data_IF_914800191286
#
_entry.id   IF_914800191286
#
_cell.length_a   1.000
_cell.length_b   1.000
_cell.length_c   1.000
_cell.angle_alpha   90.00
_cell.angle_beta   90.00
_cell.angle_gamma   90.00
#
_symmetry.space_group_name_H-M   'P 1'
#
loop_
_entity.id
_entity.type
_entity.pdbx_description
1 polymer ?
#
# COMPACT_ATOMS: atom_id res chain seq x y z
N UNK A 1 16.25 -7.88 17.86
CA UNK A 1 15.08 -7.30 17.85
C UNK A 1 14.58 -7.46 15.89
N UNK A 2 13.25 -7.92 16.02
CA UNK A 2 12.51 -8.95 14.80
C UNK A 2 12.10 -8.22 14.21
N UNK A 3 12.13 -6.71 13.82
CA UNK A 3 11.91 -6.16 12.88
C UNK A 3 12.54 -6.11 11.52
N UNK A 4 12.38 -7.06 10.80
CA UNK A 4 13.59 -7.19 9.46
C UNK A 4 13.28 -6.22 8.52
N UNK A 5 14.17 -5.77 8.04
CA UNK A 5 15.22 -5.17 6.29
C UNK A 5 14.43 -3.29 6.49
N UNK A 6 14.53 -2.93 5.50
CA UNK A 6 14.99 -1.36 4.83
C UNK A 6 13.19 -1.53 4.37
N UNK A 7 12.34 -1.20 5.42
CA UNK A 7 11.00 -0.91 5.29
C UNK A 7 10.57 0.12 3.68
N UNK A 8 10.08 -0.72 2.87
CA UNK A 8 9.33 -0.04 1.68
C UNK A 8 7.65 0.90 1.80
N UNK A 9 7.83 1.94 1.91
CA UNK A 9 6.39 2.49 2.15
C UNK A 9 6.13 3.25 0.95
N UNK A 10 4.86 3.38 0.62
CA UNK A 10 4.34 4.48 -0.24
C UNK A 10 3.41 5.39 0.27
N UNK A 11 3.56 6.43 -0.63
CA UNK A 11 2.07 7.54 -0.25
C UNK A 11 1.15 7.28 -1.18
N UNK A 12 -0.13 8.03 -0.35
CA UNK A 12 -1.47 7.63 -0.89
C UNK A 12 -1.83 8.00 -2.25
N UNK A 13 -0.86 9.37 -2.54
CA UNK A 13 -0.63 9.53 -4.47
C UNK A 13 0.98 9.07 -4.81
N UNK A 14 1.02 8.27 -5.14
CA UNK A 14 2.49 7.64 -5.93
C UNK A 14 2.68 7.91 -7.15
N UNK A 15 3.88 7.87 -7.52
CA UNK A 15 4.55 7.92 -8.72
C UNK A 15 4.35 6.36 -9.38
N UNK A 16 4.28 6.63 -10.87
CA UNK A 16 3.97 5.17 -11.21
C UNK A 16 5.17 4.54 -11.85
N UNK A 17 6.24 5.16 -11.96
CA UNK A 17 7.74 4.57 -12.26
C UNK A 17 8.30 4.23 -10.48
N UNK A 18 7.95 5.11 -10.14
CA UNK A 18 8.11 4.31 -8.04
C UNK A 18 7.38 2.77 -7.63
N UNK A 19 6.55 2.94 -8.21
CA UNK A 19 5.32 1.40 -7.72
C UNK A 19 5.77 0.47 -8.57
N UNK A 20 6.41 0.80 -9.90
CA UNK A 20 6.42 -0.39 -10.91
C UNK A 20 8.37 -0.77 -10.36
N UNK A 21 9.10 0.07 -9.79
CA UNK A 21 10.12 0.00 -9.37
C UNK A 21 10.47 -1.11 -8.11
N UNK A 22 9.70 -0.62 -7.00
CA UNK A 22 9.19 -1.38 -5.99
C UNK A 22 9.01 -2.82 -6.66
N UNK A 23 8.21 -2.77 -7.03
CA UNK A 23 7.45 -4.02 -7.15
C UNK A 23 7.97 -5.39 -8.39
N UNK A 24 9.45 -4.56 -8.87
CA UNK A 24 10.50 -5.28 -9.72
C UNK A 24 11.62 -5.53 -8.89
N UNK A 25 11.76 -4.79 -7.97
CA UNK A 25 13.09 -4.97 -7.48
C UNK A 25 11.91 -5.59 -5.72
N UNK A 26 11.19 -5.75 -5.66
CA UNK A 26 10.85 -6.51 -3.87
C UNK A 26 9.97 -7.39 -3.98
N UNK A 27 10.05 -8.52 -3.45
CA UNK A 27 8.94 -9.97 -3.25
C UNK A 27 7.94 -9.33 -2.37
N UNK A 28 8.19 -8.38 -1.53
CA UNK A 28 6.64 -8.22 -0.75
C UNK A 28 5.72 -7.79 -0.64
N UNK A 29 4.68 -8.50 -0.39
CA UNK A 29 2.97 -8.44 -0.64
C UNK A 29 2.33 -7.89 0.07
N UNK A 30 2.99 -6.89 0.77
CA UNK A 30 2.25 -5.93 1.31
C UNK A 30 2.87 -4.44 1.75
N UNK A 31 2.59 -3.28 1.32
CA UNK A 31 3.23 -1.89 1.46
C UNK A 31 2.56 -0.93 2.29
N UNK A 32 3.27 -0.40 3.44
CA UNK A 32 2.44 0.56 4.09
C UNK A 32 2.50 1.82 3.58
N UNK A 33 1.33 2.52 3.50
CA UNK A 33 0.90 3.97 3.40
C UNK A 33 1.07 4.94 4.38
N UNK A 34 1.92 5.69 3.82
CA UNK A 34 2.63 7.11 5.14
C UNK A 34 1.96 8.22 4.35
N UNK A 35 1.45 9.35 5.02
CA UNK A 35 0.93 10.23 4.73
C UNK A 35 0.93 10.87 6.01
N UNK A 36 1.07 12.63 5.26
CA UNK A 36 1.57 13.54 6.31
C UNK A 36 0.22 14.39 6.15
N UNK A 37 -0.95 14.35 7.21
CA UNK A 37 -1.72 15.23 7.86
C UNK A 37 -1.47 16.87 7.38
N UNK A 38 -2.55 17.76 6.64
CA UNK A 38 -2.04 19.11 6.74
C UNK A 38 -1.83 19.81 8.73
N UNK A 39 -2.03 19.17 9.30
CA UNK A 39 -1.95 19.57 10.73
C UNK A 39 -1.12 18.87 11.40
N UNK A 40 -0.61 17.69 10.92
CA UNK A 40 0.49 16.83 11.74
C UNK A 40 1.84 17.35 10.91
N UNK A 41 2.80 17.26 11.76
CA UNK A 41 4.64 17.76 11.36
C UNK A 41 5.33 16.35 11.30
N UNK A 42 4.52 15.34 11.52
CA UNK A 42 4.94 13.78 11.59
C UNK A 42 4.15 12.96 10.58
N UNK A 43 4.66 12.19 9.73
CA UNK A 43 3.89 11.52 8.77
C UNK A 43 3.67 10.24 9.40
N UNK A 44 1.93 9.53 9.35
CA UNK A 44 1.60 8.77 10.00
C UNK A 44 1.29 7.46 9.34
N UNK A 45 1.07 6.37 9.96
CA UNK A 45 0.84 5.23 9.25
C UNK A 45 -1.31 5.60 8.65
N UNK A 46 -1.38 5.76 6.99
CA UNK A 46 -2.42 5.69 7.06
C UNK A 46 -3.42 4.13 6.55
N UNK A 47 -2.31 3.30 6.24
CA UNK A 47 -2.74 1.98 6.00
C UNK A 47 -1.92 1.18 5.50
N UNK A 48 -2.40 -0.28 4.88
CA UNK A 48 -2.07 -0.90 4.14
C UNK A 48 -2.19 -1.30 2.92
N UNK A 49 -1.59 -1.38 1.39
CA UNK A 49 -1.69 -1.89 0.49
C UNK A 49 -1.14 -3.32 -0.02
N UNK A 50 -1.73 -4.01 -0.89
CA UNK A 50 -0.91 -5.35 -1.01
C UNK A 50 -0.43 -5.19 -2.05
N UNK A 51 0.46 -6.06 -2.94
CA UNK A 51 0.64 -6.52 -4.01
C UNK A 51 -0.27 -6.39 -5.04
N UNK A 52 -0.84 -7.40 -4.71
CA UNK A 52 -1.65 -7.71 -5.97
C UNK A 52 -2.89 -6.51 -5.92
N UNK A 53 -3.30 -5.81 -5.23
CA UNK A 53 -3.60 -4.44 -5.83
C UNK A 53 -2.85 -3.45 -6.32
N UNK A 54 -1.82 -2.97 -6.21
CA UNK A 54 -1.02 -2.00 -6.96
C UNK A 54 -0.85 -3.06 -8.26
N UNK A 55 -1.25 -4.42 -8.92
CA UNK A 55 -0.54 -4.60 -10.00
C UNK A 55 -2.38 -4.13 -10.37
N UNK A 56 -3.11 -4.67 -9.93
CA UNK A 56 -4.53 -4.46 -10.54
C UNK A 56 -4.88 -2.96 -11.17
N UNK A 57 -4.24 -2.18 -9.95
CA UNK A 57 -3.87 -0.44 -10.60
C UNK A 57 -3.52 -0.33 -11.74
N UNK A 58 -2.40 -0.88 -11.55
CA UNK A 58 -1.25 -0.93 -13.11
C UNK A 58 -1.55 -1.37 -14.17
N UNK A 59 -2.07 -2.29 -13.98
CA UNK A 59 -3.02 -3.06 -15.15
C UNK A 59 -4.65 -2.54 -15.92
N UNK A 60 -4.60 -1.63 -14.77
CA UNK A 60 -6.18 -0.84 -15.52
C UNK A 60 -5.66 0.19 -16.03
N UNK A 61 -4.56 0.90 -15.71
CA UNK A 61 -3.55 2.23 -16.21
C UNK A 61 -4.48 3.36 -15.83
N UNK A 62 -5.42 3.75 -14.61
CA UNK A 62 -5.83 4.61 -14.41
C UNK A 62 -5.13 5.52 -13.36
N UNK A 63 -3.87 6.58 -14.61
CA UNK A 63 -2.84 7.13 -13.74
C UNK A 63 -3.37 8.68 -14.36
N UNK A 64 -2.75 9.62 -13.23
CA UNK A 64 -3.35 11.13 -13.33
C UNK A 64 -1.96 12.14 -13.97
N UNK A 65 -2.28 12.96 -14.92
CA UNK A 65 -1.09 13.94 -14.94
C UNK A 65 -0.50 14.52 -13.73
N UNK A 66 -1.33 14.69 -12.79
CA UNK A 66 -0.48 16.02 -11.77
C UNK A 66 -1.16 15.48 -10.31
N UNK A 67 -0.01 15.65 -9.48
CA UNK A 67 -0.97 14.76 -8.06
C UNK A 67 -2.25 15.90 -7.82
N UNK A 68 -2.70 17.16 -8.07
CA UNK A 68 -3.60 17.72 -8.22
C UNK A 68 -5.36 17.64 -8.33
N UNK A 69 -5.30 16.78 -7.77
CA UNK A 69 -7.51 16.74 -7.84
C UNK A 69 -7.76 15.83 -6.86
N UNK A 70 -7.15 15.46 -5.50
CA UNK A 70 -7.66 14.47 -4.57
C UNK A 70 -8.76 14.82 -3.93
N UNK A 71 -9.49 16.09 -4.00
CA UNK A 71 -10.81 17.49 -3.38
C UNK A 71 -11.74 16.75 -4.32
N UNK A 72 -11.06 15.76 -5.31
CA UNK A 72 -12.73 16.29 -6.29
C UNK A 72 -13.32 14.89 -6.54
N UNK A 73 -12.20 13.48 -5.51
CA UNK A 73 -12.67 12.13 -5.84
C UNK A 73 -14.04 11.60 -4.70
N UNK A 74 -14.71 12.78 -4.19
CA UNK A 74 -15.80 12.66 -3.46
C UNK A 74 -17.23 12.15 -4.28
N UNK A 75 -16.90 11.46 -5.63
CA UNK A 75 -17.51 10.83 -6.29
C UNK A 75 -17.45 10.16 -7.29
N UNK A 76 -16.11 9.07 -6.74
CA UNK A 76 -15.72 8.20 -7.57
C UNK A 76 -15.96 7.11 -6.66
N UNK A 77 -17.47 6.81 -5.97
CA UNK A 77 -17.98 5.29 -5.55
C UNK A 77 -17.98 4.35 -6.73
N UNK A 78 -17.45 3.97 -7.17
CA UNK A 78 -17.47 2.29 -8.23
C UNK A 78 -16.27 3.25 -8.72
N UNK A 79 -14.58 3.23 -8.70
CA UNK A 79 -13.76 2.78 -10.09
C UNK A 79 -12.80 1.27 -9.74
N UNK A 80 -13.39 0.46 -8.69
CA UNK A 80 -13.22 -0.52 -8.63
C UNK A 80 -14.14 -2.00 -7.71
N UNK A 81 -14.61 -2.88 -8.25
CA UNK A 81 -15.26 -3.92 -7.98
C UNK A 81 -14.24 -4.75 -7.07
N UNK A 82 -14.96 -5.83 -6.52
CA UNK A 82 -14.72 -6.69 -5.78
C UNK A 82 -14.24 -7.65 -6.56
N UNK A 83 -15.15 -7.77 -7.98
CA UNK A 83 -14.46 -9.18 -8.73
C UNK A 83 -13.01 -8.43 -8.86
N UNK A 84 -12.64 -7.71 -9.22
CA UNK A 84 -11.43 -7.31 -10.06
C UNK A 84 -9.91 -7.48 -9.09
N UNK A 85 -10.71 -8.07 -7.41
CA UNK A 85 -9.53 -8.40 -6.94
C UNK A 85 -9.55 -10.07 -6.73
N UNK A 86 -10.99 -10.67 -7.13
CA UNK A 86 -10.92 -12.30 -6.46
C UNK A 86 -10.33 -12.84 -7.69
N UNK A 87 -10.12 -12.53 -8.51
CA UNK A 87 -9.37 -13.28 -9.79
C UNK A 87 -7.94 -13.84 -9.41
N UNK A 88 -7.44 -13.25 -8.85
CA UNK A 88 -6.10 -13.61 -7.89
C UNK A 88 -5.83 -14.44 -7.13
N UNK A 89 -6.86 -14.69 -6.14
CA UNK A 89 -6.58 -15.98 -5.37
C UNK A 89 -6.69 -17.80 -6.18
N UNK A 90 -6.60 -17.31 -7.19
CA UNK A 90 -6.72 -18.87 -8.40
C UNK A 90 -5.44 -19.13 -9.02
N UNK A 91 -4.40 -19.13 -8.00
CA UNK A 91 -2.81 -19.05 -8.97
C UNK A 91 -2.63 -18.64 -10.07
N UNK A 92 -3.37 -17.85 -10.58
CA UNK A 92 -2.93 -17.29 -12.00
C UNK A 92 -2.93 -15.48 -11.55
N UNK A 93 -2.02 -15.25 -10.69
CA UNK A 93 -2.02 -14.41 -10.27
C UNK A 93 -1.09 -12.90 -11.05
N UNK A 94 -2.16 -12.12 -11.31
CA UNK A 94 -0.66 -10.94 -12.35
C UNK A 94 0.70 -10.94 -11.94
N UNK A 95 1.27 -10.56 -12.95
CA UNK A 95 2.93 -10.62 -12.78
C UNK A 95 3.28 -9.08 -13.15
N UNK A 96 3.90 -8.62 -12.52
CA UNK A 96 4.54 -7.51 -12.68
C UNK A 96 4.98 -7.71 -13.99
N UNK A 97 6.38 -8.67 -14.69
CA UNK A 97 6.46 -8.81 -15.93
C UNK A 97 5.62 -8.93 -17.06
N UNK A 98 4.12 -8.82 -16.82
CA UNK A 98 2.98 -8.65 -17.91
C UNK A 98 2.13 -7.40 -18.10
N UNK A 99 2.59 -6.62 -17.21
CA UNK A 99 2.46 -4.84 -17.45
C UNK A 99 3.17 -4.51 -18.04
N UNK A 100 2.75 -3.88 -18.93
CA UNK A 100 4.25 -2.94 -19.72
C UNK A 100 3.52 -1.28 -19.34
N UNK A 101 4.76 -0.29 -18.95
CA UNK A 101 4.07 0.99 -18.79
C UNK A 101 5.10 1.26 -19.16
N UNK A 102 4.35 2.89 -20.17
CA UNK A 102 5.12 3.38 -20.94
C UNK A 102 6.17 4.32 -20.13
N UNK A 103 7.43 5.21 -20.74
CA UNK A 103 7.72 6.42 -20.36
C UNK A 103 7.37 7.23 -19.36
N UNK A 104 6.17 7.47 -20.13
CA UNK A 104 5.89 8.81 -20.14
C UNK A 104 4.79 8.31 -18.74
N UNK A 105 3.77 7.17 -18.48
CA UNK A 105 3.32 6.44 -17.94
C UNK A 105 3.91 6.67 -16.41
N UNK A 106 4.92 6.59 -16.68
CA UNK A 106 6.07 5.94 -15.27
C UNK A 106 5.68 7.63 -14.74
N UNK A 107 6.06 8.35 -15.21
CA UNK A 107 6.08 10.11 -15.13
C UNK A 107 4.64 10.29 -14.39
N UNK A 108 3.56 9.76 -14.73
CA UNK A 108 2.50 10.16 -14.05
C UNK A 108 2.49 9.58 -12.45
N UNK A 109 0.96 9.95 -11.78
CA UNK A 109 0.80 9.06 -10.19
C UNK A 109 -0.58 8.67 -10.46
N UNK A 110 -0.37 7.55 -9.66
CA UNK A 110 -1.61 6.53 -9.07
C UNK A 110 -1.68 6.90 -7.71
N UNK A 111 -3.52 6.75 -7.80
CA UNK A 111 -4.42 6.84 -6.09
C UNK A 111 -4.33 5.62 -5.94
N UNK A 112 -4.02 5.67 -4.37
CA UNK A 112 -4.00 4.17 -3.68
C UNK A 112 -5.21 3.97 -2.81
N UNK A 113 -5.73 5.87 -2.50
CA UNK A 113 -6.60 5.70 -1.47
C UNK A 113 -8.40 4.74 -1.12
N UNK A 114 -8.79 4.35 -2.83
CA UNK A 114 -9.26 3.17 -3.10
C UNK A 114 -9.28 1.83 -2.78
N UNK A 115 -8.13 1.73 -2.54
CA UNK A 115 -7.44 -0.16 -2.23
C UNK A 115 -6.69 -0.13 -1.23
N UNK A 116 -6.21 0.87 -0.03
CA UNK A 116 -5.78 1.04 1.28
C UNK A 116 -6.74 0.07 2.02
N UNK A 117 -6.50 -0.37 3.08
CA UNK A 117 -6.35 -1.21 4.28
C UNK A 117 -6.57 0.04 5.00
N UNK A 118 -6.93 0.64 5.43
CA UNK A 118 -7.06 1.75 6.75
C UNK A 118 -7.33 1.32 7.71
N UNK A 119 -7.65 0.22 8.31
CA UNK A 119 -7.23 -0.34 9.47
C UNK A 119 -6.25 -1.68 9.58
N UNK A 120 -5.07 -1.39 9.48
CA UNK A 120 -4.38 -2.66 9.38
C UNK A 120 -4.31 -2.72 11.05
N UNK A 121 -3.91 -4.02 11.64
CA UNK A 121 -3.05 -4.24 12.55
C UNK A 121 -1.83 -3.71 12.92
N UNK A 122 -2.18 -3.26 14.07
CA UNK A 122 -0.73 -2.31 14.76
C UNK A 122 -0.38 -2.71 16.15
N UNK A 123 1.06 -2.51 16.36
CA UNK A 123 1.31 -2.62 17.34
C UNK A 123 2.50 -1.82 17.80
N UNK A 124 2.76 -1.23 18.77
CA UNK A 124 3.62 -0.06 19.74
C UNK A 124 5.07 -0.41 19.39
N UNK A 125 6.09 0.18 19.45
CA UNK A 125 7.43 -0.66 19.21
C UNK A 125 7.70 -0.84 20.50
N UNK A 126 7.18 -0.71 21.82
CA UNK A 126 7.39 -1.01 22.74
C UNK A 126 6.91 -2.22 23.46
N UNK A 127 6.06 -3.11 22.88
CA UNK A 127 5.27 -4.02 22.76
C UNK A 127 5.61 -5.31 22.72
N UNK A 128 5.55 -6.36 23.95
CA UNK A 128 6.86 -7.44 24.38
C UNK A 128 7.01 -7.92 23.12
N UNK A 129 7.46 -8.67 22.53
CA UNK A 129 7.87 -9.92 21.59
C UNK A 129 6.38 -11.13 21.61
N UNK A 130 6.31 -11.66 22.77
CA UNK A 130 5.32 -12.68 23.49
C UNK A 130 3.82 -12.57 23.16
N UNK A 131 3.56 -10.47 23.39
CA UNK A 131 2.22 -10.09 23.54
C UNK A 131 1.93 -9.85 21.61
N UNK A 132 3.01 -9.53 21.04
CA UNK A 132 2.97 -9.51 19.19
C UNK A 132 2.99 -10.93 18.74
N UNK A 133 3.84 -11.87 18.96
CA UNK A 133 3.59 -13.27 18.70
C UNK A 133 1.92 -13.92 18.92
N UNK A 134 1.33 -13.53 20.40
CA UNK A 134 -0.48 -13.68 20.28
C UNK A 134 -1.16 -13.10 19.74
N UNK A 135 -0.88 -11.77 19.20
CA UNK A 135 -1.93 -11.40 18.79
C UNK A 135 -1.50 -11.45 17.03
N UNK A 136 -0.41 -11.93 16.59
CA UNK A 136 -0.27 -11.82 15.32
C UNK A 136 -0.99 -13.88 14.87
N UNK A 137 -1.07 -14.60 15.65
CA UNK A 137 -1.12 -15.80 15.72
C UNK A 137 -2.84 -16.70 15.85
N UNK A 138 -3.10 -15.51 16.85
CA UNK A 138 -4.44 -15.90 17.11
C UNK A 138 -5.42 -15.01 15.74
N UNK A 139 -5.45 -13.81 15.09
CA UNK A 139 -5.98 -13.26 14.53
C UNK A 139 -5.27 -14.21 13.15
N UNK A 140 -4.48 -14.70 12.78
CA UNK A 140 -3.75 -15.54 11.34
C UNK A 140 -3.55 -14.10 10.36
N UNK A 141 -2.07 -13.72 11.10
CA UNK A 141 -1.95 -12.01 10.29
C UNK A 141 -0.59 -12.62 8.96
N UNK A 142 -0.39 -11.88 8.18
CA UNK A 142 0.36 -12.24 7.31
C UNK A 142 1.79 -11.18 7.43
N UNK A 143 1.12 -9.73 7.79
CA UNK A 143 1.89 -8.40 8.14
C UNK A 143 1.08 -7.93 9.04
N UNK A 144 1.91 -7.61 10.31
CA UNK A 144 1.50 -6.51 11.70
C UNK A 144 2.56 -5.38 11.71
N UNK A 145 2.25 -4.25 11.53
CA UNK A 145 2.66 -3.26 11.29
C UNK A 145 3.02 -2.91 12.92
N UNK A 146 4.30 -2.28 13.10
CA UNK A 146 5.15 -1.42 14.17
C UNK A 146 5.37 0.08 13.84
N UNK A 147 4.38 0.22 14.73
CA UNK A 147 4.45 1.83 14.99
C UNK A 147 5.41 2.65 16.01
N UNK A 148 6.42 3.58 15.74
CA UNK A 148 6.89 3.87 16.71
C UNK A 148 6.08 4.64 18.20
N UNK A 149 6.36 4.83 19.43
CA UNK A 149 6.31 5.57 20.18
C UNK A 149 6.07 7.16 19.61
N UNK A 150 4.84 7.32 19.66
CA UNK A 150 4.94 9.00 19.76
C UNK A 150 5.53 10.07 20.68
N UNK A 151 6.81 10.72 20.28
CA UNK A 151 7.69 11.47 20.88
C UNK A 151 6.77 12.51 22.01
N UNK A 152 6.60 12.51 22.65
CA UNK A 152 5.99 13.56 23.65
C UNK A 152 6.61 14.93 23.23
#
# INVERSE_FOLDING_TARGET
DVVTGLLVTLYGIEKVGKVVQILKNTKHNAFPIIDKPPYANISVLWGLVLRSHLLVLLKKKEFQASKGNAVVSAGLKQKYSYEDFVKLGSGKGLKIEEIEVSKEEEEMYVDLYPVINTSPYTVAETMSLAKALILFRHVGLRHLCVVPKEAE
#
